data_IF_258569903059
#
_entry.id   IF_258569903059
#
_cell.length_a   1.000
_cell.length_b   1.000
_cell.length_c   1.000
_cell.angle_alpha   90.00
_cell.angle_beta   90.00
_cell.angle_gamma   90.00
#
_symmetry.space_group_name_H-M   'P 1'
#
loop_
_entity.id
_entity.type
_entity.pdbx_description
1 polymer ?
#
# COMPACT_ATOMS: atom_id res chain seq x y z
N UNK A 1 -24.74 -16.33 -0.06
CA UNK A 1 -23.52 -15.28 0.72
C UNK A 1 -24.26 -15.14 1.93
N UNK A 2 -22.94 -14.55 2.56
CA UNK A 2 -22.78 -14.49 4.37
C UNK A 2 -23.38 -13.77 4.71
N UNK A 3 -24.37 -13.50 5.56
CA UNK A 3 -25.53 -11.96 5.81
C UNK A 3 -24.83 -11.17 6.51
N UNK A 4 -23.92 -11.14 7.12
CA UNK A 4 -23.22 -10.21 7.74
C UNK A 4 -21.73 -9.37 6.85
N UNK A 5 -21.46 -10.39 5.65
CA UNK A 5 -21.11 -9.57 4.48
C UNK A 5 -21.65 -8.37 3.79
N UNK A 6 -22.72 -9.09 3.70
CA UNK A 6 -23.85 -8.29 2.95
C UNK A 6 -24.34 -7.36 3.77
N UNK A 7 -24.55 -7.03 5.07
CA UNK A 7 -24.67 -5.77 5.86
C UNK A 7 -23.60 -4.95 5.71
N UNK A 8 -22.68 -5.36 5.75
CA UNK A 8 -21.04 -4.95 5.54
C UNK A 8 -21.49 -4.16 4.23
N UNK A 9 -21.05 -4.94 3.15
CA UNK A 9 -21.41 -4.15 2.10
C UNK A 9 -22.48 -2.68 1.84
N UNK A 10 -23.66 -3.25 2.29
CA UNK A 10 -24.66 -2.35 2.65
C UNK A 10 -24.56 -0.67 3.01
N UNK A 11 -23.75 -1.32 4.23
CA UNK A 11 -23.44 0.10 4.96
C UNK A 11 -22.48 1.10 4.26
N UNK A 12 -21.56 0.14 3.61
CA UNK A 12 -20.35 0.64 2.71
C UNK A 12 -20.63 1.86 1.68
N UNK A 13 -21.80 1.38 0.84
CA UNK A 13 -22.01 1.27 -0.14
C UNK A 13 -22.17 2.72 -0.43
N UNK A 14 -22.48 3.67 0.50
CA UNK A 14 -23.07 5.39 -0.06
C UNK A 14 -21.37 5.65 -0.32
N UNK A 15 -20.51 4.97 0.87
CA UNK A 15 -18.95 5.57 0.97
C UNK A 15 -18.22 5.43 0.31
N UNK A 16 -18.51 3.99 -0.59
CA UNK A 16 -17.54 3.41 -1.74
C UNK A 16 -18.12 4.30 -2.87
N UNK A 17 -19.65 4.99 -3.25
CA UNK A 17 -19.84 6.14 -4.55
C UNK A 17 -19.36 7.00 -4.21
N UNK A 18 -19.26 7.56 -3.05
CA UNK A 18 -18.42 8.94 -2.49
C UNK A 18 -16.73 9.13 -3.08
N UNK A 19 -16.21 7.99 -2.79
CA UNK A 19 -14.74 7.62 -3.24
C UNK A 19 -14.70 7.33 -4.70
N UNK A 20 -15.51 6.75 -5.49
CA UNK A 20 -15.64 6.06 -6.86
C UNK A 20 -15.80 7.33 -7.93
N UNK A 21 -16.48 8.32 -6.78
CA UNK A 21 -17.14 9.88 -7.32
C UNK A 21 -16.18 10.81 -7.14
N UNK A 22 -15.28 11.03 -6.49
CA UNK A 22 -14.08 11.50 -5.79
C UNK A 22 -13.84 12.78 -7.14
N UNK A 23 -13.67 13.97 -6.86
CA UNK A 23 -13.84 14.77 -7.78
C UNK A 23 -12.17 14.80 -7.85
N UNK A 24 -11.07 14.40 -7.12
CA UNK A 24 -9.62 14.47 -7.60
C UNK A 24 -9.59 13.59 -9.23
N UNK A 25 -10.51 12.63 -9.45
CA UNK A 25 -10.09 11.78 -10.59
C UNK A 25 -10.29 13.02 -11.77
N UNK A 26 -11.02 13.59 -11.40
CA UNK A 26 -11.49 14.62 -12.76
C UNK A 26 -10.50 15.98 -13.24
N UNK A 27 -9.92 16.63 -11.92
CA UNK A 27 -9.13 17.28 -11.60
C UNK A 27 -7.39 17.12 -12.08
N UNK A 28 -7.51 15.90 -12.25
CA UNK A 28 -6.23 15.51 -12.47
C UNK A 28 -6.11 15.24 -14.28
N UNK A 29 -5.85 16.07 -15.17
CA UNK A 29 -5.76 16.23 -16.70
C UNK A 29 -4.51 15.67 -17.45
N UNK A 30 -3.48 16.29 -16.49
CA UNK A 30 -2.06 16.37 -17.69
C UNK A 30 -0.96 15.66 -16.52
N UNK A 31 0.14 15.41 -17.36
CA UNK A 31 1.12 15.26 -16.40
C UNK A 31 1.68 15.77 -14.68
N UNK A 32 1.51 17.18 -14.86
CA UNK A 32 1.77 18.38 -14.21
C UNK A 32 0.44 17.69 -12.82
N UNK A 33 -0.78 17.71 -13.10
CA UNK A 33 -1.58 17.72 -11.99
C UNK A 33 -1.48 16.21 -11.28
N UNK A 34 -0.99 15.47 -12.39
CA UNK A 34 -0.20 13.83 -11.34
C UNK A 34 0.81 13.51 -10.87
N UNK A 35 1.67 14.56 -11.29
CA UNK A 35 2.96 14.83 -10.56
C UNK A 35 2.37 15.31 -9.04
N UNK A 36 1.58 16.04 -8.86
CA UNK A 36 1.55 17.07 -7.64
C UNK A 36 0.54 15.65 -6.84
N UNK A 37 -0.48 15.44 -7.83
CA UNK A 37 -1.09 13.92 -6.66
C UNK A 37 -0.16 13.24 -6.35
N UNK A 38 0.93 12.39 -6.82
CA UNK A 38 2.23 11.35 -6.57
C UNK A 38 2.32 12.07 -5.42
N UNK A 39 2.96 13.23 -5.04
CA UNK A 39 3.63 13.73 -3.99
C UNK A 39 2.69 13.83 -2.70
N UNK A 40 1.89 13.69 -2.89
CA UNK A 40 0.67 13.23 -1.52
C UNK A 40 0.21 12.22 -1.41
N UNK A 41 0.08 11.13 -2.55
CA UNK A 41 -0.43 9.96 -2.31
C UNK A 41 0.98 8.55 -2.51
N UNK A 42 2.05 8.72 -2.22
CA UNK A 42 3.10 8.16 -2.26
C UNK A 42 3.33 8.11 -0.42
N UNK A 43 2.49 8.91 0.39
CA UNK A 43 2.42 8.61 1.95
C UNK A 43 1.65 7.60 2.03
N UNK A 44 0.37 7.51 1.39
CA UNK A 44 -0.70 6.69 1.72
C UNK A 44 -0.17 5.18 1.51
N UNK A 45 0.73 4.94 0.10
CA UNK A 45 1.27 3.68 -1.18
C UNK A 45 2.10 3.66 0.23
N UNK A 46 3.43 4.18 1.12
CA UNK A 46 4.12 3.90 1.56
C UNK A 46 3.78 3.35 3.15
N UNK A 47 2.53 4.03 3.38
CA UNK A 47 1.74 3.57 4.98
C UNK A 47 0.95 2.42 5.22
N UNK A 48 0.90 2.36 3.76
CA UNK A 48 -0.20 0.85 3.40
C UNK A 48 0.66 -0.30 4.00
N UNK A 49 2.33 0.01 4.00
CA UNK A 49 2.88 -1.38 4.29
C UNK A 49 3.31 -1.46 5.70
N UNK A 50 2.14 -0.16 6.08
CA UNK A 50 2.36 -0.26 8.03
C UNK A 50 1.25 -1.51 8.54
N UNK A 51 0.00 -1.18 7.49
CA UNK A 51 -1.22 -1.74 7.90
C UNK A 51 -0.59 -3.55 7.58
N UNK A 52 0.06 -3.49 6.31
CA UNK A 52 0.04 -4.87 5.95
C UNK A 52 0.83 -5.41 6.90
N UNK A 53 2.23 -5.14 7.32
CA UNK A 53 2.84 -5.32 8.12
C UNK A 53 1.85 -5.72 9.47
N UNK A 54 1.42 -4.60 10.13
CA UNK A 54 0.40 -5.50 11.59
C UNK A 54 -0.25 -6.76 10.51
N UNK A 55 -1.22 -6.39 9.84
CA UNK A 55 -1.83 -7.96 9.68
C UNK A 55 -0.80 -9.07 9.62
N UNK A 56 0.02 -9.18 8.49
CA UNK A 56 1.66 -10.04 9.05
C UNK A 56 1.62 -10.73 10.44
N UNK A 57 2.11 -9.57 11.23
CA UNK A 57 2.37 -9.83 12.80
C UNK A 57 1.19 -10.73 13.42
N UNK A 58 0.01 -9.90 13.09
CA UNK A 58 -0.89 -10.60 13.80
C UNK A 58 -1.68 -12.09 13.32
N UNK A 59 -1.76 -12.03 11.96
CA UNK A 59 -2.46 -13.30 11.03
C UNK A 59 -1.58 -14.42 10.95
N UNK A 60 -0.01 -14.08 10.74
CA UNK A 60 0.93 -15.18 10.95
C UNK A 60 2.13 -15.06 11.56
N UNK A 61 3.25 -16.29 11.30
CA UNK A 61 4.32 -16.11 11.97
C UNK A 61 5.76 -15.46 11.53
N UNK A 62 6.06 -14.20 12.22
CA UNK A 62 7.05 -13.22 11.49
C UNK A 62 8.38 -13.68 12.32
N UNK A 63 8.08 -14.26 13.44
CA UNK A 63 9.49 -14.34 14.50
C UNK A 63 9.66 -15.88 14.97
N UNK A 64 10.49 -15.77 15.42
CA UNK A 64 11.32 -17.25 15.64
C UNK A 64 11.63 -17.30 17.15
N UNK A 65 11.30 -18.79 17.75
CA UNK A 65 10.86 -19.53 16.91
C UNK A 65 9.23 -20.07 16.21
N UNK A 66 9.65 -20.34 15.14
CA UNK A 66 8.19 -20.11 14.29
C UNK A 66 7.25 -21.27 14.57
N UNK A 67 6.50 -21.16 14.37
CA UNK A 67 5.17 -22.02 14.73
C UNK A 67 3.90 -21.83 14.06
N UNK A 68 2.81 -22.93 13.66
CA UNK A 68 1.93 -22.14 12.76
C UNK A 68 0.54 -21.26 13.73
N UNK A 69 0.29 -19.54 13.57
CA UNK A 69 -0.51 -19.15 13.84
C UNK A 69 -1.76 -19.10 13.35
N UNK A 70 -3.43 -19.75 13.71
CA UNK A 70 -4.82 -19.40 13.36
C UNK A 70 -4.92 -20.04 11.73
N UNK A 71 -5.85 -19.79 10.92
CA UNK A 71 -6.31 -20.69 9.90
C UNK A 71 -5.15 -20.97 8.75
N UNK A 72 -5.08 -21.66 8.06
CA UNK A 72 -3.98 -21.89 7.07
C UNK A 72 -4.38 -21.05 5.89
N UNK A 73 -5.49 -20.32 5.22
CA UNK A 73 -5.93 -19.92 4.12
C UNK A 73 -6.00 -18.58 4.57
N UNK A 74 -6.14 -17.56 5.51
CA UNK A 74 -5.38 -16.44 6.26
C UNK A 74 -4.04 -16.37 5.81
N UNK A 75 -3.49 -17.49 6.69
CA UNK A 75 -2.03 -17.34 6.33
C UNK A 75 -1.42 -17.26 4.88
N UNK A 76 -2.13 -17.91 4.10
CA UNK A 76 -1.59 -17.94 3.05
C UNK A 76 -2.07 -16.79 1.86
N UNK A 77 -3.22 -16.14 2.55
CA UNK A 77 -3.81 -14.68 2.02
C UNK A 77 -2.76 -13.65 2.02
N UNK A 78 -2.53 -13.15 3.34
CA UNK A 78 -1.56 -12.41 3.95
C UNK A 78 -0.64 -12.66 3.03
N UNK A 79 0.84 -13.49 3.32
CA UNK A 79 1.64 -13.65 2.71
C UNK A 79 1.66 -13.55 1.17
N UNK A 80 0.43 -14.28 0.67
CA UNK A 80 0.54 -13.65 -0.95
C UNK A 80 0.65 -12.47 -1.36
N UNK A 81 -0.10 -11.69 0.02
CA UNK A 81 -0.42 -10.21 -0.43
C UNK A 81 0.71 -9.35 -0.46
N UNK A 82 1.90 -10.06 1.07
CA UNK A 82 3.01 -9.90 1.47
C UNK A 82 4.24 -10.06 -0.02
N UNK A 83 3.92 -10.75 -0.62
CA UNK A 83 5.02 -11.21 -2.19
C UNK A 83 4.53 -10.49 -2.78
N UNK A 84 3.19 -9.78 -3.30
CA UNK A 84 3.36 -8.78 -4.33
C UNK A 84 3.09 -7.40 -3.82
N UNK A 85 3.70 -7.09 -2.35
CA UNK A 85 3.51 -5.41 -2.14
C UNK A 85 5.39 -5.19 -1.86
N UNK A 86 5.82 -6.44 -1.12
CA UNK A 86 7.29 -6.50 -1.17
C UNK A 86 8.22 -6.66 -2.28
N UNK A 87 7.99 -7.67 -2.86
CA UNK A 87 9.01 -8.46 -3.67
C UNK A 87 8.29 -8.75 -5.22
N UNK A 88 7.91 -7.83 -5.68
CA UNK A 88 6.79 -7.94 -7.08
C UNK A 88 8.16 -7.92 -8.12
N UNK A 89 7.58 -8.46 -9.47
CA UNK A 89 8.46 -8.61 -10.05
C UNK A 89 8.11 -6.98 -11.22
N UNK A 90 9.07 -5.86 -11.77
CA UNK A 90 8.96 -4.89 -12.37
C UNK A 90 9.01 -5.08 -13.94
N UNK A 91 8.60 -4.30 -15.12
CA UNK A 91 8.54 -4.50 -16.66
C UNK A 91 9.52 -5.30 -16.97
N UNK A 92 10.80 -5.66 -16.23
CA UNK A 92 12.00 -6.26 -16.81
C UNK A 92 12.82 -7.31 -15.68
N UNK A 93 11.40 -7.49 -15.11
CA UNK A 93 11.88 -8.71 -14.45
C UNK A 93 12.81 -8.89 -13.27
N UNK A 94 13.09 -7.34 -12.22
CA UNK A 94 13.45 -7.42 -11.37
C UNK A 94 12.70 -7.27 -10.15
N UNK A 95 13.00 -7.47 -8.95
CA UNK A 95 12.11 -7.59 -7.56
C UNK A 95 12.48 -6.29 -7.08
N UNK A 96 10.93 -5.70 -6.64
CA UNK A 96 10.75 -4.25 -6.34
C UNK A 96 9.73 -4.34 -5.31
N UNK A 97 9.63 -3.70 -4.49
CA UNK A 97 8.23 -3.19 -3.63
C UNK A 97 7.53 -2.39 -4.53
N UNK A 98 6.12 -2.78 -4.07
CA UNK A 98 5.12 -1.66 -4.51
C UNK A 98 5.43 0.03 -4.74
N UNK A 99 5.68 0.34 -3.60
CA UNK A 99 6.45 1.53 -2.83
C UNK A 99 7.71 2.13 -3.62
N UNK A 100 8.74 0.97 -4.23
CA UNK A 100 9.97 1.41 -5.15
C UNK A 100 9.33 1.24 -6.35
N UNK A 101 8.39 0.75 -6.54
CA UNK A 101 7.93 1.40 -8.02
C UNK A 101 6.91 2.47 -8.45
N UNK A 102 6.62 2.90 -7.11
CA UNK A 102 6.00 3.86 -7.08
C UNK A 102 6.59 5.28 -7.17
N UNK A 103 7.85 5.31 -6.60
CA UNK A 103 9.09 6.22 -6.26
C UNK A 103 9.65 6.04 -8.18
N UNK A 104 9.75 5.35 -8.86
CA UNK A 104 10.26 4.94 -10.03
C UNK A 104 9.48 5.55 -10.81
N UNK A 105 8.05 5.62 -10.96
CA UNK A 105 6.88 6.28 -11.56
C UNK A 105 7.29 7.32 -11.30
N UNK A 106 7.19 7.86 -10.44
CA UNK A 106 7.16 9.60 -9.88
C UNK A 106 8.50 9.77 -10.21
N UNK A 107 9.70 9.40 -10.63
CA UNK A 107 10.72 9.58 -11.15
C UNK A 107 10.51 10.46 -12.31
N UNK A 108 9.88 9.06 -13.43
CA UNK A 108 9.84 8.50 -14.63
C UNK A 108 8.77 10.08 -15.08
N UNK A 109 8.15 10.37 -14.49
CA UNK A 109 7.22 11.40 -14.38
C UNK A 109 7.88 12.59 -14.41
N UNK A 110 8.60 13.23 -13.55
CA UNK A 110 9.80 14.09 -12.83
C UNK A 110 8.94 14.74 -11.78
N UNK A 111 7.96 13.53 -10.41
CA UNK A 111 7.51 14.42 -9.94
C UNK A 111 8.28 14.42 -8.81
N UNK A 112 8.39 15.82 -7.66
CA UNK A 112 9.35 15.68 -6.56
C UNK A 112 8.96 14.50 -5.67
N UNK A 113 10.64 14.26 -5.03
CA UNK A 113 10.72 12.86 -4.25
C UNK A 113 10.50 13.10 -2.99
N UNK A 114 11.74 14.64 -2.70
CA UNK A 114 12.15 14.99 -1.79
C UNK A 114 11.79 14.87 -0.63
N UNK A 115 9.97 15.04 -0.46
CA UNK A 115 9.76 15.20 1.10
C UNK A 115 8.93 13.54 1.68
N UNK A 116 9.15 12.72 0.82
CA UNK A 116 8.78 11.28 1.47
C UNK A 116 10.08 10.65 1.47
N UNK A 117 11.59 10.60 0.72
CA UNK A 117 12.63 10.56 0.94
C UNK A 117 13.23 11.05 2.26
N UNK A 118 13.32 12.44 2.18
CA UNK A 118 13.83 12.48 3.51
C UNK A 118 13.09 12.21 4.69
N UNK A 119 11.44 12.26 4.54
CA UNK A 119 10.61 11.46 5.99
C UNK A 119 11.42 9.95 6.17
N UNK A 120 11.32 9.04 5.36
CA UNK A 120 11.58 7.46 5.65
C UNK A 120 13.46 7.47 5.84
N UNK A 121 14.30 8.72 5.38
CA UNK A 121 15.77 8.75 5.85
C UNK A 121 15.23 8.91 7.78
N UNK A 122 14.69 10.18 7.33
CA UNK A 122 14.55 10.50 9.06
C UNK A 122 14.16 9.54 10.22
N UNK A 123 13.14 8.40 9.74
CA UNK A 123 12.40 7.30 10.36
C UNK A 123 13.92 6.63 10.63
N UNK A 124 14.28 6.04 9.74
CA UNK A 124 15.27 5.26 9.64
C UNK A 124 16.60 5.65 10.78
N UNK A 125 17.19 7.09 10.57
CA UNK A 125 17.74 7.45 11.73
C UNK A 125 17.35 7.70 13.23
N UNK A 126 16.39 7.94 13.17
CA UNK A 126 15.69 8.28 14.40
C UNK A 126 15.14 6.89 15.35
N UNK A 127 14.93 6.02 14.80
CA UNK A 127 14.88 4.54 14.79
C UNK A 127 13.22 4.75 16.19
N UNK A 128 12.99 5.84 15.98
CA UNK A 128 11.38 6.10 16.67
C UNK A 128 10.14 5.98 15.85
N UNK A 129 9.45 4.90 15.75
CA UNK A 129 7.98 4.11 15.21
C UNK A 129 6.95 4.31 15.80
#
# INVERSE_FOLDING_TARGET
MNPHIERIQQAIAPFRQQIIDHKVYSVIKDTQDLQIFMQYHIFAVWDFMSLLKALQNNLTCTSVPWFPMGDADTRHLINEIVVGEESDLDAFGNRKSHFELYLDAMHQCGADTTSIEKFVAELKQSGNF
#
